data_IF_212693947259
#
_entry.id   IF_212693947259
#
_cell.length_a   1.000
_cell.length_b   1.000
_cell.length_c   1.000
_cell.angle_alpha   90.00
_cell.angle_beta   90.00
_cell.angle_gamma   90.00
#
_symmetry.space_group_name_H-M   'P 1'
#
loop_
_entity.id
_entity.type
_entity.pdbx_description
1 polymer ?
#
# COMPACT_ATOMS: atom_id res chain seq x y z
N UNK A 1 52.99 11.01 -1.44
CA UNK A 1 51.49 10.88 -1.89
C UNK A 1 50.78 12.18 -0.96
N UNK A 2 50.27 13.21 -1.49
CA UNK A 2 49.60 14.29 -1.59
C UNK A 2 48.67 14.45 -0.49
N UNK A 3 48.76 14.99 0.23
CA UNK A 3 47.32 14.75 1.64
C UNK A 3 46.23 15.37 1.04
N UNK A 4 45.79 16.32 0.19
CA UNK A 4 44.74 16.67 -1.03
C UNK A 4 44.62 15.54 -1.73
N UNK A 5 45.03 14.68 -2.56
CA UNK A 5 44.94 13.57 -3.03
C UNK A 5 44.12 12.33 -2.66
N UNK A 6 44.67 12.06 -1.23
CA UNK A 6 43.71 11.77 -0.23
C UNK A 6 42.84 11.76 0.01
N UNK A 7 41.86 13.07 0.34
CA UNK A 7 40.87 13.79 0.92
C UNK A 7 39.72 14.14 -0.25
N UNK A 8 40.56 14.28 -0.97
CA UNK A 8 39.88 14.14 -2.61
C UNK A 8 39.09 12.59 -3.03
N UNK A 9 39.87 11.55 -3.46
CA UNK A 9 39.57 9.98 -3.40
C UNK A 9 38.66 9.78 -1.89
N UNK A 10 38.65 10.21 -0.79
CA UNK A 10 38.27 9.64 0.04
C UNK A 10 36.51 10.54 0.25
N UNK A 11 36.40 11.86 -0.38
CA UNK A 11 35.22 12.75 -0.69
C UNK A 11 34.40 12.07 -2.01
N UNK A 12 35.44 11.55 -3.17
CA UNK A 12 34.77 11.05 -4.21
C UNK A 12 34.12 9.46 -3.87
N UNK A 13 34.94 8.85 -2.94
CA UNK A 13 33.94 7.56 -2.83
C UNK A 13 32.98 7.98 -1.96
N UNK A 14 32.86 8.44 -0.58
CA UNK A 14 31.78 9.00 0.12
C UNK A 14 30.42 9.52 -0.92
N UNK A 15 30.72 10.42 -1.88
CA UNK A 15 29.46 10.67 -2.65
C UNK A 15 29.49 9.48 -3.48
N UNK A 16 29.86 9.05 -3.76
CA UNK A 16 29.63 7.55 -5.08
C UNK A 16 28.64 6.73 -3.80
N UNK A 17 29.20 6.45 -3.02
CA UNK A 17 28.27 5.79 -1.90
C UNK A 17 26.89 6.22 -1.80
N UNK A 18 27.04 7.44 -1.45
CA UNK A 18 25.70 8.39 -0.96
C UNK A 18 24.86 8.17 -2.42
N UNK A 19 25.54 8.10 -3.65
CA UNK A 19 24.36 8.03 -4.91
C UNK A 19 23.95 6.47 -4.97
N UNK A 20 24.72 5.58 -4.98
CA UNK A 20 24.70 4.15 -4.96
C UNK A 20 23.24 3.82 -3.89
N UNK A 21 23.42 4.75 -2.74
CA UNK A 21 22.31 4.33 -1.61
C UNK A 21 21.39 5.26 -2.14
N UNK A 22 21.46 6.14 -2.59
CA UNK A 22 20.22 6.67 -2.80
C UNK A 22 19.30 6.13 -4.01
N UNK A 23 20.31 5.56 -5.30
CA UNK A 23 19.99 4.89 -6.41
C UNK A 23 18.80 3.71 -5.81
N UNK A 24 19.67 3.10 -4.79
CA UNK A 24 19.12 1.98 -3.97
C UNK A 24 17.93 2.16 -3.49
N UNK A 25 17.38 3.05 -2.88
CA UNK A 25 16.22 3.43 -2.05
C UNK A 25 15.45 4.40 -2.99
N UNK A 26 15.40 4.97 -3.91
CA UNK A 26 14.84 5.46 -4.91
C UNK A 26 14.14 4.79 -6.09
N UNK A 27 15.16 3.75 -6.51
CA UNK A 27 14.71 3.20 -7.60
C UNK A 27 13.18 2.44 -7.35
N UNK A 28 12.17 2.60 -8.18
CA UNK A 28 11.25 1.08 -7.98
C UNK A 28 11.58 0.36 -8.01
N UNK A 29 10.97 -1.06 -7.00
CA UNK A 29 11.62 -2.26 -7.15
C UNK A 29 11.29 -3.15 -9.10
N UNK A 30 11.59 -4.08 -9.28
CA UNK A 30 11.28 -4.79 -10.61
C UNK A 30 10.14 -5.86 -10.18
N UNK A 31 9.27 -5.31 -10.83
CA UNK A 31 8.43 -6.37 -11.12
C UNK A 31 7.97 -6.81 -12.31
N UNK A 32 7.07 -7.80 -12.74
CA UNK A 32 6.94 -8.56 -14.15
C UNK A 32 6.75 -7.69 -14.89
N UNK A 33 7.83 -7.21 -16.08
CA UNK A 33 7.06 -6.46 -17.29
C UNK A 33 6.40 -7.31 -18.33
N UNK A 34 6.33 -8.30 -18.61
CA UNK A 34 5.54 -8.97 -19.17
C UNK A 34 4.01 -9.50 -18.67
N UNK A 35 3.68 -9.11 -17.38
CA UNK A 35 2.05 -9.18 -16.59
C UNK A 35 1.54 -8.65 -17.18
N UNK A 36 -0.08 -8.72 -17.41
CA UNK A 36 -0.71 -8.46 -18.48
C UNK A 36 -2.52 -8.41 -17.87
N UNK A 37 -3.15 -7.59 -17.28
CA UNK A 37 -3.91 -7.75 -16.60
C UNK A 37 -5.24 -8.65 -17.92
N UNK A 38 -5.56 -9.54 -17.90
CA UNK A 38 -7.08 -10.24 -18.31
C UNK A 38 -8.28 -9.13 -18.32
N UNK A 39 -8.70 -9.25 -19.81
CA UNK A 39 -10.37 -8.91 -19.65
C UNK A 39 -11.02 -9.87 -19.82
N UNK A 40 -11.17 -11.38 -18.88
CA UNK A 40 -12.20 -12.24 -19.72
C UNK A 40 -13.13 -11.97 -18.25
N UNK A 41 -14.31 -12.57 -18.39
CA UNK A 41 -15.46 -12.47 -17.08
C UNK A 41 -14.92 -13.11 -15.63
N UNK A 42 -13.98 -14.35 -16.03
CA UNK A 42 -13.75 -14.87 -14.93
C UNK A 42 -12.53 -14.24 -14.11
N UNK A 43 -11.61 -13.26 -14.58
CA UNK A 43 -10.65 -12.32 -13.98
C UNK A 43 -11.55 -11.56 -13.33
N UNK A 44 -12.21 -10.74 -14.06
CA UNK A 44 -13.15 -9.75 -13.33
C UNK A 44 -13.94 -10.37 -12.44
N UNK A 45 -14.82 -12.06 -12.31
CA UNK A 45 -15.28 -11.73 -11.35
C UNK A 45 -14.31 -12.36 -10.16
N UNK A 46 -13.36 -13.08 -10.46
CA UNK A 46 -12.64 -12.93 -9.40
C UNK A 46 -11.63 -11.62 -8.44
N UNK A 47 -11.40 -10.60 -9.58
CA UNK A 47 -11.61 -9.51 -8.84
C UNK A 47 -12.22 -8.42 -8.38
N UNK A 48 -13.51 -8.79 -8.19
CA UNK A 48 -14.64 -8.38 -7.88
C UNK A 48 -14.86 -8.68 -6.82
N UNK A 49 -14.37 -10.17 -6.58
CA UNK A 49 -14.42 -11.10 -5.52
C UNK A 49 -13.07 -10.43 -4.09
N UNK A 50 -11.92 -10.32 -4.37
CA UNK A 50 -10.72 -9.68 -3.97
C UNK A 50 -11.54 -8.26 -3.67
N UNK A 51 -11.82 -7.45 -4.35
CA UNK A 51 -12.02 -5.92 -3.79
C UNK A 51 -12.97 -5.93 -2.89
N UNK A 52 -14.02 -6.73 -2.49
CA UNK A 52 -14.73 -6.88 -2.00
C UNK A 52 -14.27 -7.47 -0.73
N UNK A 53 -13.81 -8.23 -0.67
CA UNK A 53 -12.77 -9.19 1.08
C UNK A 53 -12.18 -8.60 1.34
N UNK A 54 -11.56 -7.42 0.05
CA UNK A 54 -9.95 -6.25 0.50
C UNK A 54 -10.08 -5.29 1.25
N UNK A 55 -11.99 -4.97 1.37
CA UNK A 55 -12.18 -3.73 2.06
C UNK A 55 -12.36 -2.50 1.34
N UNK A 56 -11.93 -2.25 0.06
CA UNK A 56 -11.40 -1.70 -1.15
C UNK A 56 -12.62 -0.46 -1.46
N UNK A 57 -14.02 -1.24 -1.00
CA UNK A 57 -14.97 0.10 -0.66
C UNK A 57 -14.68 0.85 0.58
N UNK A 58 -15.07 -0.02 1.62
CA UNK A 58 -14.70 1.16 2.61
C UNK A 58 -13.81 2.13 2.98
N UNK A 59 -12.75 1.94 2.13
CA UNK A 59 -11.92 3.70 1.68
C UNK A 59 -11.87 4.34 0.33
N UNK A 60 -12.52 3.88 -0.61
CA UNK A 60 -12.63 4.38 -1.63
C UNK A 60 -14.03 4.84 -2.34
N UNK A 61 -14.65 4.64 -1.42
CA UNK A 61 -16.54 4.99 -1.71
C UNK A 61 -16.25 6.46 -2.38
N UNK A 62 -17.57 6.84 -2.86
CA UNK A 62 -17.71 7.85 -3.54
C UNK A 62 -18.53 9.08 -2.27
N UNK A 63 -17.60 10.16 -2.31
CA UNK A 63 -17.87 10.96 -1.48
C UNK A 63 -19.21 12.27 -1.81
N UNK A 64 -20.42 11.85 -2.02
CA UNK A 64 -20.91 12.97 -2.75
C UNK A 64 -21.08 14.61 -2.19
N UNK A 65 -21.29 15.92 -3.15
CA UNK A 65 -21.56 17.16 -2.44
C UNK A 65 -22.24 17.25 -1.40
N UNK A 66 -23.15 16.47 -0.77
CA UNK A 66 -23.71 17.07 0.34
C UNK A 66 -23.08 15.64 1.54
N UNK A 67 -22.24 15.42 1.11
CA UNK A 67 -21.71 14.87 2.19
C UNK A 67 -22.33 13.37 2.32
N UNK A 68 -22.66 12.49 1.66
CA UNK A 68 -23.74 11.71 1.94
C UNK A 68 -22.34 10.76 0.72
N UNK A 69 -22.77 9.18 1.30
CA UNK A 69 -21.44 8.30 0.49
C UNK A 69 -22.42 7.13 -0.28
N UNK A 70 -21.52 6.54 -1.11
CA UNK A 70 -21.99 5.50 -2.21
C UNK A 70 -21.02 4.61 -2.62
N UNK A 71 -21.17 3.54 -1.67
CA UNK A 71 -20.13 2.51 -1.79
C UNK A 71 -20.59 1.45 -3.36
N UNK A 72 -21.16 1.74 -3.93
CA UNK A 72 -21.31 1.34 -4.82
C UNK A 72 -20.60 1.91 -6.50
N UNK A 73 -19.70 3.46 -5.75
CA UNK A 73 -18.95 4.13 -7.15
C UNK A 73 -17.87 4.32 -6.13
N UNK A 74 -16.56 3.97 -7.02
CA UNK A 74 -14.99 3.63 -5.82
C UNK A 74 -14.43 5.26 -6.07
N UNK A 75 -15.14 5.89 -6.77
CA UNK A 75 -14.09 7.45 -7.22
C UNK A 75 -13.10 8.70 -5.77
N UNK A 76 -13.41 7.77 -4.54
CA UNK A 76 -13.05 7.89 -3.59
C UNK A 76 -13.34 9.27 -2.90
N UNK A 77 -12.62 10.18 -2.16
CA UNK A 77 -13.13 11.26 -1.60
C UNK A 77 -13.40 11.65 -0.01
N UNK A 78 -13.13 9.85 0.71
CA UNK A 78 -13.35 9.40 1.89
C UNK A 78 -12.54 10.05 2.76
N UNK A 79 -12.64 10.70 3.80
CA UNK A 79 -11.43 10.97 4.62
C UNK A 79 -11.18 10.37 5.83
N UNK A 80 -10.13 9.94 5.85
CA UNK A 80 -9.34 9.21 6.86
C UNK A 80 -8.56 10.08 7.65
N UNK A 81 -9.04 10.10 8.99
CA UNK A 81 -8.07 11.58 10.05
C UNK A 81 -7.89 10.41 11.00
N UNK A 82 -6.37 10.46 10.67
CA UNK A 82 -5.08 9.79 12.22
C UNK A 82 -4.38 11.03 12.55
N UNK A 83 -3.29 10.52 13.51
CA UNK A 83 -2.44 11.07 14.15
C UNK A 83 -1.62 12.14 13.32
N UNK A 84 -1.25 11.05 11.98
CA UNK A 84 -0.33 12.20 10.86
C UNK A 84 -1.23 12.61 10.09
N UNK A 85 -2.48 13.40 10.27
CA UNK A 85 -2.91 13.71 9.46
C UNK A 85 -4.22 13.21 8.75
N UNK A 86 -4.86 14.04 7.63
CA UNK A 86 -6.05 13.74 7.07
C UNK A 86 -5.49 13.08 6.11
N UNK A 87 -6.15 11.66 5.56
CA UNK A 87 -5.49 11.50 3.75
C UNK A 87 -6.87 11.00 3.65
N UNK A 88 -7.19 11.48 1.73
CA UNK A 88 -8.22 11.33 0.90
C UNK A 88 -7.92 10.10 0.09
N UNK A 89 -8.55 8.59 -0.11
CA UNK A 89 -9.28 8.11 -0.49
C UNK A 89 -9.04 8.37 -2.06
N UNK A 90 -8.18 7.85 -2.67
CA UNK A 90 -8.23 8.48 -4.29
C UNK A 90 -8.91 8.02 -5.02
N UNK A 91 -9.54 8.46 -6.24
CA UNK A 91 -10.25 7.32 -7.26
C UNK A 91 -9.52 6.51 -7.99
N UNK A 92 -10.52 5.57 -7.86
CA UNK A 92 -10.20 4.09 -8.52
C UNK A 92 -10.65 3.63 -9.21
N UNK A 93 -11.36 4.41 -9.86
CA UNK A 93 -12.30 3.98 -11.30
C UNK A 93 -11.66 3.92 -12.80
N UNK A 94 -11.55 3.87 -13.48
CA UNK A 94 -10.84 3.17 -14.91
C UNK A 94 -10.93 5.19 -16.00
N UNK A 95 -11.30 6.63 -14.89
CA UNK A 95 -11.00 7.38 -15.44
C UNK A 95 -9.61 8.01 -15.64
N UNK A 96 -9.32 8.35 -16.90
CA UNK A 96 -8.10 8.65 -16.92
C UNK A 96 -7.44 9.92 -16.76
N UNK A 97 -8.35 10.96 -16.37
CA UNK A 97 -7.86 11.89 -15.91
C UNK A 97 -7.51 11.97 -13.83
N UNK A 98 -8.49 11.25 -13.31
CA UNK A 98 -8.58 11.60 -12.22
C UNK A 98 -8.47 10.38 -11.22
N UNK A 99 -8.50 8.99 -11.97
CA UNK A 99 -8.52 7.81 -11.31
C UNK A 99 -7.20 7.22 -11.90
N UNK A 100 -7.93 5.65 -12.30
CA UNK A 100 -6.36 4.72 -12.67
C UNK A 100 -6.60 4.26 -14.18
N UNK A 101 -7.18 5.24 -15.32
CA UNK A 101 -7.61 4.15 -16.35
C UNK A 101 -6.50 4.34 -17.32
N UNK A 102 -5.22 4.81 -17.09
CA UNK A 102 -4.19 4.59 -17.62
C UNK A 102 -3.11 3.86 -17.06
N UNK A 103 -3.75 3.10 -16.08
CA UNK A 103 -3.15 2.05 -15.40
C UNK A 103 -2.22 0.73 -16.14
N UNK A 104 -1.26 0.31 -15.78
CA UNK A 104 -0.64 -0.87 -16.43
C UNK A 104 -0.48 -2.30 -15.68
N UNK A 105 -0.51 -3.03 -15.74
CA UNK A 105 -0.35 -4.45 -15.17
C UNK A 105 1.05 -3.90 -14.03
N UNK A 106 2.08 -3.42 -14.41
CA UNK A 106 3.07 -3.05 -13.28
C UNK A 106 2.74 -1.96 -12.47
N UNK A 107 1.80 -1.02 -12.65
CA UNK A 107 1.43 -0.06 -11.84
C UNK A 107 0.31 -0.23 -10.61
N UNK A 108 -0.23 -1.66 -10.97
CA UNK A 108 -0.81 -2.37 -9.49
C UNK A 108 -0.27 -3.38 -9.39
N UNK A 109 0.82 -4.25 -9.88
CA UNK A 109 1.88 -4.97 -8.86
C UNK A 109 2.22 -3.77 -8.17
N UNK A 110 3.29 -2.50 -9.01
CA UNK A 110 3.76 -1.46 -7.96
C UNK A 110 3.22 -0.86 -6.63
N UNK A 111 1.91 -0.60 -7.10
CA UNK A 111 1.01 0.30 -6.34
C UNK A 111 0.81 -1.10 -5.17
N UNK A 112 0.41 -1.65 -5.14
CA UNK A 112 -0.22 -2.85 -4.13
C UNK A 112 1.11 -3.73 -3.30
N UNK A 113 2.05 -3.53 -3.74
CA UNK A 113 2.95 -4.68 -3.24
C UNK A 113 4.26 -3.84 -2.92
N UNK A 114 4.24 -2.77 -3.27
CA UNK A 114 5.46 -2.07 -3.05
C UNK A 114 5.28 -0.79 -2.52
N UNK A 115 4.02 -0.07 -2.41
CA UNK A 115 3.51 1.12 -2.06
C UNK A 115 3.84 2.21 -3.17
N UNK A 116 4.14 1.79 -4.13
CA UNK A 116 4.51 3.09 -5.32
C UNK A 116 4.03 3.40 -6.96
N UNK A 117 3.70 4.66 -7.06
CA UNK A 117 2.70 5.05 -7.58
C UNK A 117 3.49 4.61 -9.22
N UNK A 118 2.61 5.22 -10.24
CA UNK A 118 3.75 5.12 -11.72
C UNK A 118 4.56 5.93 -11.95
N UNK A 119 4.59 6.84 -10.96
CA UNK A 119 5.49 7.90 -10.99
C UNK A 119 6.94 7.63 -10.03
N UNK A 120 6.79 6.33 -9.48
CA UNK A 120 7.82 6.23 -8.47
C UNK A 120 7.48 6.61 -6.98
N UNK A 121 6.60 7.60 -6.93
CA UNK A 121 6.73 8.08 -5.55
C UNK A 121 5.92 7.16 -4.52
N UNK A 122 6.26 7.28 -2.66
CA UNK A 122 5.96 6.34 -2.03
C UNK A 122 3.92 6.73 -1.48
N UNK A 123 3.49 5.51 -1.33
CA UNK A 123 2.15 6.04 -1.13
C UNK A 123 2.42 5.87 0.98
N UNK A 124 1.37 6.68 1.39
CA UNK A 124 1.63 6.90 2.77
C UNK A 124 1.12 5.22 2.72
N UNK A 125 1.12 5.22 4.39
CA UNK A 125 0.97 4.31 4.74
C UNK A 125 -0.43 3.78 5.15
N UNK A 126 -1.10 4.50 5.12
CA UNK A 126 -2.46 5.00 5.14
C UNK A 126 -3.20 4.52 3.76
N UNK A 127 -2.62 3.48 2.83
CA UNK A 127 -2.73 2.43 2.17
C UNK A 127 -1.86 1.38 2.44
N UNK A 128 -2.59 0.33 3.09
CA UNK A 128 -1.91 -0.52 3.49
C UNK A 128 -1.35 -1.58 2.41
N UNK A 129 -0.31 -1.05 1.97
CA UNK A 129 0.27 -1.36 1.05
C UNK A 129 1.41 -2.38 1.44
N UNK A 130 1.95 -2.68 2.89
CA UNK A 130 3.05 -3.75 3.29
C UNK A 130 2.41 -4.87 3.98
N UNK A 131 0.91 -4.84 4.05
CA UNK A 131 0.07 -6.26 4.16
C UNK A 131 -0.31 -6.26 2.73
N UNK A 132 -0.45 -5.32 1.62
CA UNK A 132 -0.79 -6.54 0.36
C UNK A 132 0.66 -6.74 -0.27
N UNK A 133 1.63 -6.22 0.23
CA UNK A 133 2.95 -6.81 -0.26
C UNK A 133 3.12 -8.52 -0.01
N UNK A 134 2.32 -9.34 0.68
CA UNK A 134 2.35 -10.54 0.41
C UNK A 134 0.84 -11.12 -0.43
N UNK A 135 0.48 -10.40 -1.76
CA UNK A 135 -0.61 -11.22 -2.36
C UNK A 135 0.29 -11.72 -3.54
N UNK A 136 -0.48 -12.39 -4.21
CA UNK A 136 -0.14 -12.83 -5.32
C UNK A 136 -0.38 -12.03 -6.63
N UNK A 137 0.74 -12.08 -7.68
CA UNK A 137 0.58 -11.29 -8.75
C UNK A 137 -0.59 -12.06 -9.40
N UNK A 138 -1.14 -12.63 -9.54
CA UNK A 138 -2.60 -12.90 -10.27
C UNK A 138 -3.72 -12.30 -9.63
N UNK A 139 -3.92 -12.22 -8.21
CA UNK A 139 -4.95 -11.50 -7.29
C UNK A 139 -4.54 -10.31 -7.28
N UNK A 140 -3.44 -9.47 -7.96
CA UNK A 140 -3.03 -8.58 -7.98
C UNK A 140 -3.95 -7.90 -9.14
N UNK A 141 -3.94 -8.50 -10.43
CA UNK A 141 -4.31 -8.88 -11.72
C UNK A 141 -5.37 -8.82 -11.63
N UNK A 142 -5.89 -9.87 -11.27
CA UNK A 142 -7.54 -9.90 -10.86
C UNK A 142 -8.00 -8.22 -10.68
N UNK A 143 -7.50 -7.89 -9.50
CA UNK A 143 -8.34 -6.71 -8.75
C UNK A 143 -7.95 -5.52 -9.87
N UNK A 144 -6.97 -5.39 -10.85
CA UNK A 144 -6.73 -4.87 -11.48
C UNK A 144 -7.74 -4.92 -12.88
N UNK A 145 -8.44 -6.01 -13.05
CA UNK A 145 -9.23 -6.38 -13.85
C UNK A 145 -10.80 -5.95 -13.85
N UNK A 146 -11.21 -6.37 -12.56
CA UNK A 146 -11.86 -5.55 -11.76
C UNK A 146 -12.32 -4.22 -11.88
N UNK A 147 -11.38 -3.57 -11.27
CA UNK A 147 -11.26 -2.05 -11.17
C UNK A 147 -11.15 -1.20 -12.88
N UNK A 148 -10.68 -1.74 -13.83
CA UNK A 148 -11.19 -1.40 -14.84
C UNK A 148 -12.03 -1.50 -15.70
N UNK A 149 -12.36 -3.05 -15.47
CA UNK A 149 -14.06 -3.11 -16.30
C UNK A 149 -15.09 -1.89 -15.65
N UNK A 150 -14.98 -1.35 -14.40
CA UNK A 150 -15.94 -0.38 -13.83
C UNK A 150 -16.25 0.70 -14.76
N UNK A 151 -17.27 1.66 -14.28
CA UNK A 151 -17.52 2.60 -15.26
C UNK A 151 -16.40 3.49 -14.87
N UNK A 152 -15.91 4.51 -15.67
CA UNK A 152 -15.49 5.95 -15.43
C UNK A 152 -16.03 6.81 -14.46
N UNK A 153 -15.29 7.75 -13.71
CA UNK A 153 -15.97 8.59 -12.89
C UNK A 153 -15.10 9.45 -12.66
N UNK A 154 -15.60 10.71 -13.00
CA UNK A 154 -14.10 11.98 -13.09
C UNK A 154 -14.89 13.01 -12.03
N UNK A 155 -13.42 12.44 -10.94
CA UNK A 155 -13.76 12.82 -9.62
C UNK A 155 -12.14 13.30 -8.89
N UNK A 156 -12.20 14.68 -8.89
CA UNK A 156 -10.69 15.13 -8.50
C UNK A 156 -10.83 15.14 -6.78
N UNK A 157 -10.07 14.14 -5.93
CA UNK A 157 -9.94 14.01 -4.83
C UNK A 157 -8.97 15.42 -3.95
N UNK A 158 -9.52 15.67 -2.93
CA UNK A 158 -8.54 16.78 -2.29
C UNK A 158 -7.40 15.87 -1.90
N UNK A 159 -6.42 16.98 -1.66
CA UNK A 159 -4.58 16.81 -1.33
C UNK A 159 -5.25 16.42 0.24
N UNK A 160 -3.62 15.77 0.46
CA UNK A 160 -3.79 15.56 1.41
C UNK A 160 -3.51 16.31 2.46
N UNK A 161 -3.84 16.54 3.97
CA UNK A 161 -3.18 17.28 4.82
C UNK A 161 -2.59 16.92 5.66
N UNK A 162 -1.49 16.72 5.58
CA UNK A 162 -0.17 16.44 6.39
C UNK A 162 0.62 16.99 6.78
N UNK A 163 1.56 17.32 8.36
CA UNK A 163 2.28 18.09 8.66
C UNK A 163 3.26 18.22 8.15
N UNK A 164 3.86 19.30 7.51
CA UNK A 164 5.50 19.14 6.40
C UNK A 164 6.41 18.25 6.68
N UNK A 165 6.97 17.58 7.43
CA UNK A 165 7.65 16.76 8.06
C UNK A 165 7.19 15.60 7.53
N UNK A 166 5.94 15.55 7.51
CA UNK A 166 5.68 14.03 6.91
C UNK A 166 5.91 13.77 5.15
N UNK A 167 6.82 14.31 4.93
CA UNK A 167 7.22 13.95 3.27
C UNK A 167 7.37 13.04 2.53
N UNK A 168 6.86 12.51 1.30
CA UNK A 168 7.21 11.12 0.74
C UNK A 168 8.83 10.62 1.00
N UNK A 169 9.43 11.66 0.85
CA UNK A 169 10.87 11.27 0.73
C UNK A 169 11.15 10.78 2.44
N UNK A 170 10.49 11.05 3.33
CA UNK A 170 10.33 10.27 4.78
C UNK A 170 9.75 9.28 4.82
N UNK A 171 8.87 9.31 4.41
CA UNK A 171 8.60 7.29 4.12
C UNK A 171 9.89 6.84 3.33
N UNK A 172 10.88 6.68 2.76
CA UNK A 172 11.86 6.53 2.61
C UNK A 172 12.63 5.55 3.89
N UNK A 173 12.78 6.73 4.49
CA UNK A 173 13.44 6.05 5.95
C UNK A 173 12.53 5.42 6.47
N UNK A 174 11.13 5.64 7.00
CA UNK A 174 10.15 4.76 7.96
C UNK A 174 10.07 3.31 7.21
N UNK A 175 10.01 3.39 6.04
CA UNK A 175 9.72 2.41 5.40
C UNK A 175 11.31 0.81 6.16
N UNK A 176 12.35 2.17 5.31
CA UNK A 176 13.55 1.01 5.79
C UNK A 176 13.34 0.93 7.58
N UNK A 177 13.20 1.79 8.52
CA UNK A 177 13.20 1.38 9.63
C UNK A 177 12.19 0.17 10.09
N UNK A 178 10.35 0.70 9.32
CA UNK A 178 9.98 -1.00 9.60
C UNK A 178 10.10 -2.20 8.82
N UNK A 179 10.32 -2.30 8.33
CA UNK A 179 11.54 -3.11 7.64
C UNK A 179 12.57 -3.65 8.95
N UNK A 180 12.93 -2.85 9.11
CA UNK A 180 14.31 -3.48 10.54
C UNK A 180 13.19 -3.81 11.66
N UNK A 181 12.45 -3.07 12.40
CA UNK A 181 11.94 -3.43 13.61
C UNK A 181 10.76 -3.93 13.81
N UNK A 182 10.17 -4.16 12.62
CA UNK A 182 8.54 -4.34 12.67
C UNK A 182 8.30 -5.89 11.30
N UNK A 183 9.26 -6.31 10.48
CA UNK A 183 9.04 -6.69 9.85
C UNK A 183 7.55 -6.62 8.88
N UNK A 184 7.62 -7.35 7.62
CA UNK A 184 6.60 -7.47 7.12
C UNK A 184 5.28 -8.48 7.51
N UNK A 185 4.42 -8.16 7.81
CA UNK A 185 2.95 -9.34 7.95
C UNK A 185 2.80 -10.11 6.65
N UNK A 186 3.12 -9.96 5.38
CA UNK A 186 3.21 -10.59 4.22
C UNK A 186 4.23 -11.63 4.72
N UNK A 187 5.30 -11.65 5.84
CA UNK A 187 6.36 -12.52 5.92
C UNK A 187 5.83 -13.88 7.01
N UNK A 188 4.57 -13.44 7.63
CA UNK A 188 4.45 -14.32 8.95
C UNK A 188 3.81 -15.46 8.56
N UNK A 189 3.00 -15.83 7.15
CA UNK A 189 2.86 -16.74 6.99
C UNK A 189 3.41 -18.17 6.69
N UNK A 190 3.99 -19.00 7.33
CA UNK A 190 5.13 -19.77 7.72
C UNK A 190 4.38 -21.09 7.71
N UNK A 191 5.19 -22.02 6.65
CA UNK A 191 5.00 -23.12 5.89
C UNK A 191 4.46 -23.90 6.93
N UNK A 192 4.74 -23.86 8.15
CA UNK A 192 3.51 -24.20 9.75
C UNK A 192 2.37 -24.50 9.67
N UNK A 193 1.53 -23.52 8.62
CA UNK A 193 0.48 -23.68 8.57
C UNK A 193 -0.04 -25.15 7.46
N UNK A 194 -0.93 -26.03 9.21
CA UNK A 194 -0.80 -27.69 8.66
C UNK A 194 -2.13 -28.18 7.06
N UNK A 195 -2.76 -26.96 7.08
CA UNK A 195 -3.66 -27.31 6.34
C UNK A 195 -3.56 -25.98 4.91
N UNK A 196 -4.35 -26.61 3.59
CA UNK A 196 -4.81 -25.42 2.72
C UNK A 196 -5.80 -24.00 3.10
N UNK A 197 -6.95 -24.63 4.12
CA UNK A 197 -7.82 -23.85 4.31
C UNK A 197 -7.30 -22.64 5.54
N UNK A 198 -6.34 -23.14 6.52
CA UNK A 198 -5.27 -22.43 7.07
C UNK A 198 -4.45 -21.41 6.72
N UNK A 199 -3.89 -22.00 5.76
CA UNK A 199 -2.83 -20.88 4.38
C UNK A 199 -4.27 -19.87 3.64
N UNK A 200 -5.20 -20.44 3.39
CA UNK A 200 -5.83 -19.38 2.65
C UNK A 200 -6.35 -18.34 3.46
N UNK A 201 -6.66 -18.78 4.76
CA UNK A 201 -7.82 -17.81 5.98
C UNK A 201 -6.18 -16.73 6.28
N UNK A 202 -4.79 -17.27 6.56
CA UNK A 202 -3.94 -16.48 6.88
C UNK A 202 -3.77 -15.90 6.06
N UNK A 203 -3.88 -15.69 4.72
CA UNK A 203 -3.36 -14.86 3.47
C UNK A 203 -5.00 -14.35 3.48
N UNK A 204 -5.75 -14.39 3.47
CA UNK A 204 -6.96 -13.25 3.48
C UNK A 204 -7.19 -12.21 4.42
N UNK A 205 -6.53 -12.82 5.89
CA UNK A 205 -6.78 -11.93 7.21
C UNK A 205 -5.24 -11.20 7.45
N UNK A 206 -4.07 -11.27 6.51
CA UNK A 206 -2.85 -11.10 7.14
C UNK A 206 -2.37 -10.19 5.83
N UNK A 207 -2.81 -10.77 4.64
CA UNK A 207 -2.65 -9.34 3.35
C UNK A 207 -3.40 -9.06 2.82
N UNK A 208 -4.79 -9.50 2.07
CA UNK A 208 -6.23 -9.03 1.10
C UNK A 208 -7.06 -8.09 2.21
N UNK A 209 -7.25 -9.17 3.49
CA UNK A 209 -8.33 -8.08 4.64
C UNK A 209 -7.63 -7.41 5.24
N UNK A 210 -5.81 -7.39 5.48
CA UNK A 210 -5.64 -6.27 6.47
C UNK A 210 -5.87 -6.46 7.48
N UNK A 211 -6.55 -7.37 7.81
CA UNK A 211 -6.76 -7.31 9.67
C UNK A 211 -6.01 -6.51 10.79
N UNK A 212 -4.60 -7.31 10.83
CA UNK A 212 -3.48 -6.60 11.32
C UNK A 212 -3.55 -5.09 11.11
N UNK A 213 -3.83 -4.19 10.11
CA UNK A 213 -3.70 -2.94 10.48
C UNK A 213 -4.87 -2.09 11.46
N UNK A 214 -6.08 -2.96 11.83
CA UNK A 214 -6.59 -2.47 13.07
C UNK A 214 -6.72 -3.24 14.12
N UNK A 215 -6.10 -4.29 14.59
CA UNK A 215 -6.28 -5.61 15.21
C UNK A 215 -4.63 -5.60 15.64
N UNK A 216 -3.61 -4.92 15.37
CA UNK A 216 -2.49 -5.13 15.92
C UNK A 216 -2.10 -3.91 16.43
N UNK A 217 -0.88 -3.88 17.70
CA UNK A 217 -1.21 -2.55 18.29
C UNK A 217 0.67 -2.30 17.55
N UNK A 218 0.60 -0.68 17.36
CA UNK A 218 2.01 0.44 16.82
C UNK A 218 2.68 1.21 17.75
N UNK A 219 3.56 1.09 17.66
CA UNK A 219 4.55 1.86 17.78
C UNK A 219 3.94 3.62 17.77
N UNK A 220 4.41 4.20 18.67
CA UNK A 220 4.32 5.83 17.83
C UNK A 220 5.07 6.74 16.56
N UNK A 221 5.56 5.96 16.06
CA UNK A 221 5.58 5.71 14.70
C UNK A 221 4.86 5.23 13.66
N UNK A 222 4.07 4.61 14.19
CA UNK A 222 3.17 4.11 13.43
C UNK A 222 3.46 2.91 12.84
N UNK A 223 4.44 2.05 13.16
CA UNK A 223 4.95 0.62 12.74
C UNK A 223 4.23 -0.11 13.68
N UNK A 224 3.53 -1.52 12.70
CA UNK A 224 2.97 -2.63 13.62
C UNK A 224 4.08 -3.08 14.60
N UNK A 225 3.40 -3.76 15.74
CA UNK A 225 3.87 -4.21 16.30
C UNK A 225 3.72 -6.06 16.24
N UNK A 226 4.43 -6.26 15.16
CA UNK A 226 3.88 -8.17 14.55
C UNK A 226 4.60 -9.33 15.82
N UNK A 227 5.08 -8.91 16.69
CA UNK A 227 5.15 -10.01 18.23
C UNK A 227 4.15 -10.04 18.27
N UNK A 228 2.97 -9.12 18.49
CA UNK A 228 1.74 -8.94 19.10
C UNK A 228 0.52 -8.87 18.12
N UNK A 229 0.74 -9.52 17.00
CA UNK A 229 0.07 -9.85 15.78
C UNK A 229 -1.69 -9.94 16.19
N UNK A 230 -2.64 -9.66 16.26
CA UNK A 230 -3.84 -9.64 16.21
C UNK A 230 -4.29 -9.23 17.50
N UNK A 231 -3.30 -8.92 18.46
CA UNK A 231 -3.69 -8.86 20.29
C UNK A 231 -4.67 -7.49 20.66
N UNK A 232 -5.05 -6.43 19.54
CA UNK A 232 -5.97 -5.86 19.70
C UNK A 232 -5.03 -4.37 19.71
N UNK A 233 -5.79 -3.30 19.49
CA UNK A 233 -5.21 -1.84 19.26
C UNK A 233 -5.56 -0.50 19.83
N UNK A 234 -4.85 0.34 19.94
CA UNK A 234 -6.01 1.85 20.13
C UNK A 234 -5.30 2.37 19.02
N UNK A 235 -6.54 3.09 18.26
CA UNK A 235 -6.76 3.70 16.95
C UNK A 235 -7.49 4.99 17.45
N UNK A 236 -6.88 6.05 17.49
CA UNK A 236 -7.48 7.76 17.83
C UNK A 236 -8.16 6.94 19.76
N UNK A 237 -9.53 7.31 19.59
CA UNK A 237 -10.02 7.44 21.09
C UNK A 237 -10.66 5.89 21.21
N UNK A 238 -10.59 5.30 20.04
CA UNK A 238 -11.08 3.81 19.99
C UNK A 238 -10.44 2.63 20.07
N UNK A 239 -10.56 1.86 20.93
CA UNK A 239 -10.04 0.55 21.42
C UNK A 239 -10.53 -0.77 20.58
N UNK A 240 -9.37 -1.27 19.40
CA UNK A 240 -9.97 -2.53 18.74
C UNK A 240 -9.43 -3.82 19.98
N UNK A 241 -10.21 -4.73 20.06
CA UNK A 241 -10.16 -5.89 20.61
C UNK A 241 -9.01 -6.73 19.88
N UNK A 242 -8.65 -8.16 20.51
CA UNK A 242 -7.96 -8.51 19.94
C UNK A 242 -8.68 -9.64 19.27
N UNK A 243 -8.31 -10.88 18.11
CA UNK A 243 -8.88 -11.48 17.16
C UNK A 243 -8.48 -13.23 17.94
N UNK A 244 -8.68 -13.45 18.24
CA UNK A 244 -8.59 -14.75 19.01
C UNK A 244 -8.70 -16.34 18.10
#
# INVERSE_FOLDING_TARGET
>A
MNQWSLRMRILTFCVAVVLAIAYFLFTPPSVDNNAVISSDDDAIARGAYLVNAGGCVSCHLAVEGDGSTNPAILSGGHAMVTDFGTFYAPNITPDVDTGIGDWRAQDFLRALKHGRSPEGSFYFPAFPYRSYAGLNDEDVLDIGAYLLSLNPVNNAVPEHKTPWWLSRFALVGWNLLADLTGGRESELITAQEESLLMQRGAYLARNLGHCGECHTPRNGLGISQLAREFAGAQIGEDTIEAID
#
